data_IF_810250103748
#
_entry.id   IF_810250103748
#
_cell.length_a   1.000
_cell.length_b   1.000
_cell.length_c   1.000
_cell.angle_alpha   90.00
_cell.angle_beta   90.00
_cell.angle_gamma   90.00
#
_symmetry.space_group_name_H-M   'P 1'
#
loop_
_entity.id
_entity.type
_entity.pdbx_description
1 polymer ?
#
# COMPACT_ATOMS: atom_id res chain seq x y z
N UNK A 1 -47.40 15.13 34.12
CA UNK A 1 -46.11 14.58 33.94
C UNK A 1 -45.80 14.28 32.94
N UNK A 2 -44.92 14.69 31.93
CA UNK A 2 -44.60 14.35 30.60
C UNK A 2 -43.47 13.82 30.70
N UNK A 3 -43.56 12.51 30.55
CA UNK A 3 -42.46 11.07 29.79
C UNK A 3 -41.18 11.77 28.82
N UNK A 4 -39.85 11.72 29.30
CA UNK A 4 -38.93 11.77 28.17
C UNK A 4 -39.04 11.30 27.28
N UNK A 5 -38.94 11.55 26.02
CA UNK A 5 -38.34 10.85 24.68
C UNK A 5 -37.14 10.03 25.48
N UNK A 6 -36.98 8.85 24.54
CA UNK A 6 -36.00 7.85 24.12
C UNK A 6 -35.68 8.40 22.95
N UNK A 7 -34.28 8.98 23.38
CA UNK A 7 -33.78 9.22 21.53
C UNK A 7 -32.85 8.07 21.54
N UNK A 8 -33.69 7.28 20.77
CA UNK A 8 -32.91 6.26 19.91
C UNK A 8 -32.12 7.12 18.46
N UNK A 9 -30.77 7.49 18.35
CA UNK A 9 -29.60 7.67 17.20
C UNK A 9 -29.83 6.69 16.42
N UNK A 10 -30.73 6.95 15.49
CA UNK A 10 -30.80 6.16 14.39
C UNK A 10 -29.81 6.38 13.93
N UNK A 11 -28.63 5.28 14.40
CA UNK A 11 -26.91 4.65 13.16
C UNK A 11 -27.64 5.28 11.67
N UNK A 12 -26.80 6.19 11.00
CA UNK A 12 -27.11 6.58 9.50
C UNK A 12 -26.73 4.97 8.87
N UNK A 13 -27.59 4.90 7.80
CA UNK A 13 -27.88 3.45 6.91
C UNK A 13 -26.03 3.65 6.16
N UNK A 14 -25.66 4.68 6.18
CA UNK A 14 -24.57 4.89 5.22
C UNK A 14 -23.14 4.02 5.28
N UNK A 15 -22.67 3.34 4.28
CA UNK A 15 -21.69 2.54 5.20
C UNK A 15 -20.27 3.54 5.34
N UNK A 16 -19.56 3.89 6.32
CA UNK A 16 -18.77 4.76 6.56
C UNK A 16 -17.42 4.56 5.66
N UNK A 17 -17.71 6.21 5.07
CA UNK A 17 -16.69 6.24 4.05
C UNK A 17 -14.99 6.58 5.00
N UNK A 18 -13.89 5.58 4.50
CA UNK A 18 -12.68 6.00 4.94
C UNK A 18 -12.04 7.45 4.51
N UNK A 19 -12.53 7.44 3.04
CA UNK A 19 -11.80 8.37 2.31
C UNK A 19 -11.50 8.12 0.76
N UNK A 20 -10.84 8.29 -0.63
CA UNK A 20 -11.06 8.73 -1.44
C UNK A 20 -9.40 8.59 -2.38
N UNK A 21 -9.50 7.44 -2.79
CA UNK A 21 -7.85 7.39 -4.10
C UNK A 21 -8.62 8.44 -5.43
N UNK A 22 -7.80 8.89 -5.57
CA UNK A 22 -7.85 10.09 -7.43
C UNK A 22 -6.61 9.65 -8.31
N UNK A 23 -6.67 8.98 -9.43
CA UNK A 23 -5.87 9.03 -10.15
C UNK A 23 -5.25 10.07 -10.74
N UNK A 24 -4.43 10.85 -11.08
CA UNK A 24 -4.12 12.51 -11.22
C UNK A 24 -3.14 12.08 -12.77
N UNK A 25 -3.46 13.14 -13.81
CA UNK A 25 -2.79 12.91 -15.12
C UNK A 25 -3.69 12.64 -15.82
N UNK A 26 -5.34 12.55 -15.57
CA UNK A 26 -6.12 12.02 -16.65
C UNK A 26 -7.32 13.00 -16.59
N UNK A 27 -7.25 13.89 -16.21
CA UNK A 27 -8.46 15.08 -16.32
C UNK A 27 -9.63 14.91 -15.48
N UNK A 28 -9.65 13.93 -14.64
CA UNK A 28 -10.44 12.96 -13.79
C UNK A 28 -11.58 11.84 -14.98
N UNK A 29 -10.79 11.19 -15.98
CA UNK A 29 -11.47 10.32 -16.22
C UNK A 29 -10.12 9.44 -17.23
N UNK A 30 -10.29 8.03 -16.67
CA UNK A 30 -9.18 7.27 -17.33
C UNK A 30 -9.25 7.39 -19.40
N UNK A 31 -8.39 6.77 -19.88
CA UNK A 31 -8.50 6.66 -21.23
C UNK A 31 -9.31 5.14 -21.64
N UNK A 32 -10.30 5.66 -22.07
CA UNK A 32 -11.33 4.54 -23.09
C UNK A 32 -12.31 4.50 -21.13
N UNK A 33 -12.21 4.94 -20.19
CA UNK A 33 -13.03 5.30 -19.61
C UNK A 33 -12.95 3.81 -18.11
N UNK A 34 -14.00 4.43 -16.96
CA UNK A 34 -14.03 3.35 -15.73
C UNK A 34 -14.70 1.94 -16.24
N UNK A 35 -13.93 1.20 -15.93
CA UNK A 35 -14.51 -0.34 -15.98
C UNK A 35 -13.98 -1.19 -14.66
N UNK A 36 -15.21 -1.50 -14.35
CA UNK A 36 -14.81 -2.48 -12.72
C UNK A 36 -14.11 -1.93 -12.09
N UNK A 37 -12.99 -2.53 -11.54
CA UNK A 37 -11.60 -1.88 -11.03
C UNK A 37 -10.63 -1.59 -11.13
N UNK A 38 -10.91 -1.05 -12.35
CA UNK A 38 -9.85 -0.16 -13.49
C UNK A 38 -11.01 1.34 -13.25
N UNK A 39 -10.49 2.28 -12.25
CA UNK A 39 -11.28 3.84 -12.08
C UNK A 39 -10.33 4.65 -11.94
N UNK A 40 -10.71 5.60 -11.81
CA UNK A 40 -10.24 7.26 -11.97
C UNK A 40 -10.41 7.58 -10.62
N UNK A 41 -11.24 6.98 -9.85
CA UNK A 41 -11.41 7.33 -8.43
C UNK A 41 -12.24 5.91 -7.70
N UNK A 42 -11.44 6.05 -6.54
CA UNK A 42 -11.97 4.71 -5.62
C UNK A 42 -12.39 5.15 -4.19
N UNK A 43 -13.44 4.82 -3.95
CA UNK A 43 -13.39 5.17 -2.43
C UNK A 43 -13.42 3.84 -1.78
N UNK A 44 -12.57 4.50 -0.46
CA UNK A 44 -12.44 3.48 0.61
C UNK A 44 -13.70 3.81 1.32
N UNK A 45 -14.11 2.62 1.51
CA UNK A 45 -15.21 2.15 2.77
C UNK A 45 -15.04 0.81 3.37
N UNK A 46 -15.59 1.17 4.81
CA UNK A 46 -15.64 0.26 5.68
C UNK A 46 -15.74 -1.51 5.30
N UNK A 47 -15.01 -2.17 5.50
CA UNK A 47 -15.98 -3.50 4.88
C UNK A 47 -16.73 -4.14 5.64
N UNK A 48 -17.78 -4.95 5.27
CA UNK A 48 -18.59 -5.58 6.03
C UNK A 48 -17.95 -6.81 7.26
N UNK A 49 -16.84 -7.42 6.80
CA UNK A 49 -15.96 -8.24 7.75
C UNK A 49 -14.78 -7.59 7.40
N UNK A 50 -13.87 -7.69 8.92
CA UNK A 50 -12.65 -6.95 8.64
C UNK A 50 -11.71 -7.79 7.86
N UNK A 51 -10.74 -7.35 7.23
CA UNK A 51 -9.65 -8.02 6.24
C UNK A 51 -8.36 -7.83 6.65
N UNK A 52 -8.29 -6.72 7.58
CA UNK A 52 -7.16 -6.17 8.01
C UNK A 52 -6.36 -7.39 8.37
N UNK A 53 -4.98 -7.28 8.10
CA UNK A 53 -3.68 -8.37 8.70
C UNK A 53 -1.94 -7.72 9.77
N UNK A 54 -1.89 -8.16 10.60
CA UNK A 54 -0.69 -7.67 11.49
C UNK A 54 0.32 -8.94 11.67
N UNK A 55 1.84 -8.19 11.59
CA UNK A 55 2.65 -9.42 12.00
C UNK A 55 2.52 -10.43 13.38
N UNK A 56 3.11 -11.74 13.06
CA UNK A 56 2.52 -12.49 13.57
C UNK A 56 3.99 -13.55 14.13
N UNK A 57 4.14 -14.66 14.11
CA UNK A 57 5.11 -15.20 14.08
C UNK A 57 6.52 -15.26 12.94
N UNK A 58 7.34 -15.36 13.49
CA UNK A 58 8.48 -15.16 12.60
C UNK A 58 9.62 -16.59 12.36
N UNK A 59 9.43 -17.26 11.04
CA UNK A 59 10.38 -18.42 10.91
C UNK A 59 11.40 -18.08 9.88
N UNK A 60 12.44 -18.55 10.42
CA UNK A 60 14.04 -18.33 9.91
C UNK A 60 14.52 -19.37 9.09
N UNK A 61 13.89 -19.35 7.76
CA UNK A 61 14.63 -20.57 7.04
C UNK A 61 15.92 -20.87 6.01
N UNK A 62 16.08 -22.11 6.14
CA UNK A 62 17.63 -22.81 5.43
C UNK A 62 17.28 -22.33 4.24
N UNK A 63 16.36 -23.05 3.49
CA UNK A 63 16.00 -22.65 1.86
C UNK A 63 14.92 -22.38 1.62
N UNK A 64 15.06 -21.40 0.69
CA UNK A 64 13.84 -20.78 0.23
C UNK A 64 12.75 -21.54 -0.25
N UNK A 65 12.98 -22.76 -0.45
CA UNK A 65 11.90 -23.57 -1.08
C UNK A 65 10.85 -24.14 0.14
N UNK A 66 11.22 -24.04 1.21
CA UNK A 66 10.76 -24.24 2.42
C UNK A 66 9.43 -22.80 2.56
N UNK A 67 9.78 -21.94 2.33
CA UNK A 67 8.95 -20.76 1.98
C UNK A 67 7.47 -20.71 2.10
N UNK A 68 7.16 -22.05 0.58
CA UNK A 68 6.24 -22.58 0.61
C UNK A 68 4.90 -23.30 1.33
N UNK A 69 5.90 -24.07 2.40
CA UNK A 69 5.19 -24.94 3.14
C UNK A 69 4.63 -24.06 3.89
N UNK A 70 5.47 -22.78 5.06
CA UNK A 70 5.17 -21.60 5.64
C UNK A 70 3.74 -21.09 5.05
N UNK A 71 3.88 -20.65 3.67
CA UNK A 71 2.58 -19.85 2.99
C UNK A 71 1.47 -20.96 2.72
N UNK A 72 1.79 -22.04 2.96
CA UNK A 72 0.36 -22.90 2.65
C UNK A 72 -0.63 -23.40 3.59
N UNK A 73 -0.63 -22.97 4.78
CA UNK A 73 -1.45 -22.24 5.82
C UNK A 73 -2.73 -21.18 5.72
N UNK A 74 -2.59 -21.09 4.28
CA UNK A 74 -3.74 -19.59 3.97
C UNK A 74 -3.58 -18.48 4.51
N UNK A 75 -2.68 -18.53 5.65
CA UNK A 75 -2.24 -17.00 6.15
C UNK A 75 -1.43 -15.77 5.15
N UNK A 76 -1.06 -14.70 5.62
CA UNK A 76 -0.56 -13.97 4.71
C UNK A 76 0.88 -13.81 5.48
N UNK A 77 2.00 -13.64 4.23
CA UNK A 77 2.74 -13.35 4.43
C UNK A 77 4.08 -12.71 4.14
N UNK A 78 5.01 -12.47 4.49
CA UNK A 78 6.24 -11.29 3.86
C UNK A 78 7.35 -12.23 4.26
N UNK A 79 8.41 -12.86 2.70
CA UNK A 79 9.21 -13.39 3.05
C UNK A 79 10.51 -12.65 2.29
N UNK A 80 11.20 -12.58 3.00
CA UNK A 80 12.83 -11.83 2.87
C UNK A 80 13.91 -12.79 2.65
N UNK A 81 14.37 -12.70 1.52
CA UNK A 81 15.02 -13.41 1.04
C UNK A 81 16.89 -12.98 0.78
N UNK A 82 17.06 -13.92 1.98
CA UNK A 82 18.32 -12.44 2.53
C UNK A 82 19.68 -13.56 1.68
N UNK A 83 19.72 -14.82 1.57
CA UNK A 83 20.88 -15.19 0.52
C UNK A 83 19.96 -16.73 0.10
N UNK A 84 21.08 -17.50 -0.80
CA UNK A 84 20.17 -19.00 -1.22
C UNK A 84 19.84 -19.56 -0.50
N UNK A 85 20.25 -19.55 1.08
CA UNK A 85 20.45 -20.11 2.05
C UNK A 85 19.51 -19.76 3.44
N UNK A 86 18.94 -18.14 3.22
CA UNK A 86 18.26 -17.68 4.34
C UNK A 86 17.38 -16.95 3.93
N UNK A 87 15.91 -17.56 4.38
CA UNK A 87 14.65 -16.89 3.94
C UNK A 87 14.23 -16.35 5.70
N UNK A 88 13.75 -14.92 5.60
CA UNK A 88 13.03 -14.63 7.16
C UNK A 88 11.52 -14.69 6.19
N UNK A 89 10.48 -15.54 7.02
CA UNK A 89 9.38 -15.41 6.70
C UNK A 89 8.67 -14.77 7.90
N UNK A 90 7.63 -14.15 7.95
CA UNK A 90 7.25 -13.23 8.69
C UNK A 90 5.41 -13.41 8.55
N UNK A 91 4.56 -14.57 8.87
CA UNK A 91 3.39 -14.51 8.97
C UNK A 91 2.50 -13.28 9.77
N UNK A 92 1.50 -13.08 9.18
CA UNK A 92 0.40 -12.40 9.33
C UNK A 92 -0.94 -12.67 9.53
N UNK A 93 -1.17 -12.28 11.09
CA UNK A 93 -2.56 -13.03 11.34
C UNK A 93 -4.08 -12.48 10.78
N UNK A 94 -4.70 -12.73 10.80
CA UNK A 94 -6.28 -11.40 11.28
C UNK A 94 -6.25 -10.64 12.14
N UNK A 95 -6.26 -8.87 11.77
CA UNK A 95 -6.73 -8.38 12.20
C UNK A 95 -7.94 -7.86 12.42
N UNK A 96 -9.04 -8.04 13.02
CA UNK A 96 -10.30 -7.40 13.34
C UNK A 96 -10.36 -5.97 13.35
N UNK A 97 -9.21 -5.14 13.51
CA UNK A 97 -9.94 -3.67 13.78
C UNK A 97 -8.95 -2.99 13.08
N UNK A 98 -8.63 -3.71 11.47
CA UNK A 98 -8.18 -2.85 10.21
C UNK A 98 -9.31 -3.76 8.84
N UNK A 99 -9.14 -2.36 8.14
CA UNK A 99 -9.47 -3.37 6.82
C UNK A 99 -8.58 -2.86 5.67
N UNK A 100 -8.00 -3.57 4.79
CA UNK A 100 -6.48 -3.51 4.06
C UNK A 100 -7.52 -3.04 2.71
N UNK A 101 -7.04 -2.02 1.82
CA UNK A 101 -7.22 -1.94 0.53
C UNK A 101 -6.03 -2.13 -0.56
N UNK A 102 -5.95 -2.93 -1.20
CA UNK A 102 -4.68 -3.13 -2.30
C UNK A 102 -4.66 -2.61 -3.36
N UNK A 103 -3.69 -1.81 -4.25
CA UNK A 103 -3.54 -1.23 -5.20
C UNK A 103 -2.61 -1.83 -6.15
N UNK A 104 -2.66 -1.71 -7.09
CA UNK A 104 -1.00 -2.29 -8.18
C UNK A 104 -2.11 -2.64 -9.87
N UNK A 105 -0.95 -2.74 -10.89
CA UNK A 105 -1.16 -3.33 -11.70
C UNK A 105 -2.13 -4.52 -12.47
N UNK A 106 -1.74 -5.21 -11.61
CA UNK A 106 -2.74 -6.44 -11.56
C UNK A 106 -3.86 -6.44 -11.55
N UNK A 107 -4.85 -7.28 -12.23
CA UNK A 107 -5.89 -7.25 -12.32
C UNK A 107 -6.37 -9.06 -11.48
N UNK A 108 -5.44 -9.45 -10.85
CA UNK A 108 -5.77 -10.42 -10.07
C UNK A 108 -6.75 -10.16 -8.62
N UNK A 109 -7.63 -10.80 -8.23
CA UNK A 109 -8.52 -10.74 -7.30
C UNK A 109 -7.86 -10.56 -5.56
N UNK A 110 -6.69 -9.92 -5.64
CA UNK A 110 -6.54 -9.23 -4.44
C UNK A 110 -5.90 -8.26 -4.20
N UNK A 111 -6.12 -7.43 -5.80
CA UNK A 111 -6.06 -5.88 -6.09
C UNK A 111 -7.82 -5.46 -5.84
N UNK A 112 -7.90 -4.48 -5.13
CA UNK A 112 -8.79 -3.83 -4.87
C UNK A 112 -9.06 -2.57 -6.40
N UNK A 113 -8.14 -1.97 -6.31
CA UNK A 113 -7.52 -0.49 -7.34
C UNK A 113 -6.63 -0.97 -8.33
N UNK A 114 -7.19 -1.12 -9.80
CA UNK A 114 -6.05 -1.12 -11.01
C UNK A 114 -5.98 -0.19 -11.58
N UNK A 115 -4.26 0.20 -11.40
CA UNK A 115 -3.90 1.31 -11.92
C UNK A 115 -2.63 1.35 -13.08
N UNK A 116 -2.66 1.75 -14.04
CA UNK A 116 -1.91 1.46 -14.90
C UNK A 116 -1.31 3.03 -15.48
N UNK A 117 -0.22 2.44 -16.28
CA UNK A 117 0.87 3.79 -16.65
C UNK A 117 -0.29 4.82 -17.55
N UNK A 118 0.52 5.91 -16.48
CA UNK A 118 -0.41 7.08 -17.47
C UNK A 118 0.69 7.74 -18.75
N UNK A 119 -0.27 7.74 -19.79
CA UNK A 119 0.91 8.36 -21.18
C UNK A 119 1.44 9.25 -20.60
N UNK A 120 2.57 10.05 -20.82
CA UNK A 120 3.45 10.92 -20.93
C UNK A 120 2.80 12.03 -21.63
N UNK A 121 2.90 13.28 -21.13
CA UNK A 121 2.15 14.78 -21.90
C UNK A 121 3.20 14.81 -23.14
N UNK A 122 3.46 13.90 -23.63
CA UNK A 122 4.65 14.00 -24.82
C UNK A 122 5.12 12.83 -25.73
N UNK A 123 3.83 11.94 -25.90
CA UNK A 123 4.12 11.26 -27.06
C UNK A 123 2.41 11.02 -27.72
N UNK A 124 2.15 12.12 -28.26
CA UNK A 124 1.05 11.51 -29.62
C UNK A 124 1.88 10.80 -30.94
N UNK A 125 2.22 9.73 -30.53
CA UNK A 125 2.33 8.68 -31.36
C UNK A 125 1.70 7.53 -31.29
N UNK A 126 0.95 6.67 -32.29
CA UNK A 126 0.30 5.26 -32.45
C UNK A 126 1.23 4.22 -32.24
N UNK A 127 2.13 4.19 -32.10
CA UNK A 127 2.86 3.46 -31.63
C UNK A 127 3.45 2.88 -30.29
N UNK A 128 2.74 2.96 -28.98
CA UNK A 128 3.33 3.01 -28.11
C UNK A 128 3.20 1.42 -27.25
N UNK A 129 3.15 0.72 -28.32
CA UNK A 129 3.25 -0.38 -27.51
C UNK A 129 4.18 -1.42 -26.90
N UNK A 130 5.31 -0.45 -26.56
CA UNK A 130 6.59 -1.74 -26.10
C UNK A 130 7.44 -1.03 -24.65
N UNK A 131 6.60 -0.07 -24.06
CA UNK A 131 7.61 0.28 -23.21
C UNK A 131 7.23 -0.50 -21.54
N UNK A 132 7.83 -1.23 -21.10
CA UNK A 132 7.53 -2.39 -20.13
C UNK A 132 6.53 -1.02 -18.71
N UNK A 133 5.76 -1.41 -18.40
CA UNK A 133 5.00 -0.25 -17.08
C UNK A 133 5.89 -1.09 -16.09
N UNK A 134 6.42 0.74 -15.30
CA UNK A 134 6.95 0.81 -14.04
C UNK A 134 6.25 0.25 -13.24
N UNK A 135 5.17 0.49 -12.69
CA UNK A 135 3.96 -0.13 -11.37
C UNK A 135 4.40 -1.73 -11.23
N UNK A 136 4.03 -1.57 -10.29
CA UNK A 136 4.55 -2.87 -9.37
C UNK A 136 2.71 -3.68 -9.55
N UNK A 137 2.56 -4.95 -9.63
CA UNK A 137 1.59 -5.63 -9.78
C UNK A 137 1.07 -5.85 -8.77
N UNK A 138 1.71 -5.52 -7.76
CA UNK A 138 1.20 -5.18 -6.51
C UNK A 138 1.58 -4.34 -5.34
N UNK A 139 1.14 -3.96 -5.72
CA UNK A 139 2.14 -1.42 -5.77
C UNK A 139 1.90 -1.50 -3.67
N UNK A 140 1.16 -1.12 -3.41
CA UNK A 140 0.79 -0.73 -1.91
C UNK A 140 -0.23 -1.34 -0.92
N UNK A 141 -0.40 -1.03 -0.06
CA UNK A 141 -1.74 -1.43 1.00
C UNK A 141 -1.72 0.27 1.43
N UNK A 142 -3.16 0.11 1.84
CA UNK A 142 -4.02 1.36 2.45
C UNK A 142 -4.29 0.23 3.47
N UNK A 143 -4.28 0.61 4.62
CA UNK A 143 -4.80 0.13 6.17
C UNK A 143 -5.74 0.94 6.92
N UNK A 144 -6.95 0.94 6.88
CA UNK A 144 -7.50 1.52 7.86
C UNK A 144 -8.22 1.11 8.79
N UNK A 145 -8.15 1.93 10.06
CA UNK A 145 -8.93 1.70 11.50
C UNK A 145 -10.13 1.67 11.28
N UNK A 146 -10.98 0.65 11.64
CA UNK A 146 -12.14 0.34 11.56
C UNK A 146 -13.06 1.19 12.10
N UNK A 147 -12.45 1.68 13.78
CA UNK A 147 -13.10 2.11 14.78
C UNK A 147 -12.23 3.93 14.39
N UNK A 148 -13.11 4.95 15.00
CA UNK A 148 -12.81 6.73 14.86
C UNK A 148 -11.36 6.89 15.40
N UNK A 149 -10.31 7.55 15.09
CA UNK A 149 -10.69 8.50 14.26
C UNK A 149 -10.55 8.03 12.75
N UNK A 150 -10.41 6.92 12.44
CA UNK A 150 -10.45 5.89 11.41
C UNK A 150 -9.19 5.96 10.27
N UNK A 151 -7.84 6.51 10.68
CA UNK A 151 -6.91 6.19 10.53
C UNK A 151 -6.88 5.82 9.61
N UNK A 152 -6.25 6.10 8.30
CA UNK A 152 -5.45 5.48 6.99
C UNK A 152 -4.15 5.37 6.61
N UNK A 153 -3.33 4.25 6.46
CA UNK A 153 -1.93 4.50 6.95
C UNK A 153 -1.76 3.26 5.21
N UNK A 154 -0.43 3.66 5.13
CA UNK A 154 0.69 3.18 3.58
C UNK A 154 1.66 2.01 4.20
N UNK A 155 1.45 1.10 3.12
CA UNK A 155 2.51 0.06 3.37
C UNK A 155 3.08 -0.02 1.76
N UNK A 156 3.94 -0.21 1.87
CA UNK A 156 4.86 -0.89 0.40
C UNK A 156 4.09 -2.05 0.15
N UNK A 157 4.08 -2.65 -1.10
CA UNK A 157 4.13 -3.71 -1.63
C UNK A 157 2.80 -4.11 -1.09
N UNK A 158 1.96 -5.48 -1.74
CA UNK A 158 0.83 -6.16 -1.77
C UNK A 158 0.84 -7.20 -1.56
N UNK A 159 -0.23 -8.24 -0.90
CA UNK A 159 0.05 -9.79 -1.38
C UNK A 159 -0.79 -10.44 -2.81
N UNK A 160 0.18 -10.81 -3.00
CA UNK A 160 -0.16 -11.58 -4.15
C UNK A 160 -1.45 -12.88 -3.79
N UNK A 161 -1.57 -13.52 -4.84
CA UNK A 161 -2.93 -14.32 -4.86
C UNK A 161 -2.51 -15.18 -4.23
N UNK A 162 -1.22 -15.59 -3.78
CA UNK A 162 -0.77 -16.54 -2.63
C UNK A 162 -0.78 -15.90 -1.30
N UNK A 163 -0.90 -14.81 -1.20
CA UNK A 163 -1.24 -13.90 0.18
C UNK A 163 -0.02 -13.61 0.60
N UNK A 164 1.22 -13.59 -0.27
CA UNK A 164 2.46 -13.37 0.13
C UNK A 164 3.14 -12.05 -0.51
N UNK A 165 3.84 -11.34 0.00
CA UNK A 165 4.82 -10.53 -0.46
C UNK A 165 6.27 -11.08 -0.46
N UNK A 166 6.56 -11.31 -1.73
CA UNK A 166 8.14 -11.31 -2.11
C UNK A 166 9.34 -10.34 -2.06
N UNK A 167 10.16 -10.37 -1.07
CA UNK A 167 11.45 -9.58 -0.89
C UNK A 167 12.84 -10.11 -1.91
N UNK A 168 13.15 -10.42 -2.76
CA UNK A 168 14.22 -11.29 -3.08
C UNK A 168 15.95 -10.68 -3.07
N UNK A 169 16.77 -11.37 -3.28
CA UNK A 169 18.11 -11.18 -3.05
C UNK A 169 18.27 -9.89 -3.01
N UNK A 170 18.33 -9.04 -4.47
CA UNK A 170 18.53 -7.58 -4.84
C UNK A 170 17.61 -6.53 -4.09
N UNK A 171 16.16 -7.10 -2.80
CA UNK A 171 15.44 -5.70 -2.42
C UNK A 171 16.36 -5.45 -1.23
N UNK A 172 16.49 -4.20 -1.10
CA UNK A 172 16.64 -3.32 -0.01
C UNK A 172 16.34 -4.30 1.32
N UNK A 173 16.85 -4.49 2.28
CA UNK A 173 16.40 -5.21 3.35
C UNK A 173 17.01 -5.09 4.65
N UNK A 174 16.95 -4.91 5.67
CA UNK A 174 17.34 -4.65 7.13
C UNK A 174 16.15 -5.66 8.21
N UNK A 175 17.29 -5.66 9.51
CA UNK A 175 16.46 -5.75 11.02
C UNK A 175 16.37 -4.22 11.16
N UNK A 176 15.35 -3.97 12.03
CA UNK A 176 15.22 -2.76 12.83
C UNK A 176 15.93 -2.91 14.05
N UNK A 177 15.92 -1.49 15.22
CA UNK A 177 16.47 -1.54 16.21
C UNK A 177 16.11 -2.75 16.94
N UNK A 178 14.63 -3.06 17.13
CA UNK A 178 13.55 -3.90 17.55
C UNK A 178 13.63 -5.39 16.99
N UNK A 179 14.48 -5.59 16.36
CA UNK A 179 15.46 -6.74 15.59
C UNK A 179 13.53 -7.45 14.97
N UNK A 180 12.99 -6.57 14.15
CA UNK A 180 12.34 -6.70 13.21
C UNK A 180 12.85 -6.57 11.75
N UNK A 181 12.37 -7.15 10.88
CA UNK A 181 12.59 -7.40 9.55
C UNK A 181 11.44 -6.26 8.80
N UNK A 182 12.43 -5.98 7.54
CA UNK A 182 11.86 -4.49 7.09
C UNK A 182 12.60 -4.34 5.57
N UNK A 183 11.97 -4.02 5.08
CA UNK A 183 12.59 -3.33 3.42
C UNK A 183 12.07 -2.88 2.44
N UNK A 184 12.40 -2.28 1.07
CA UNK A 184 11.92 -1.35 0.26
C UNK A 184 11.38 -2.43 -1.02
N UNK A 185 10.48 -2.19 -1.47
CA UNK A 185 10.19 -2.68 -2.89
C UNK A 185 11.44 -1.96 -3.97
N UNK A 186 11.68 -2.51 -5.37
CA UNK A 186 12.68 -2.26 -6.17
C UNK A 186 12.12 -0.87 -6.70
N UNK A 187 11.36 -0.40 -6.38
CA UNK A 187 10.95 1.00 -7.30
C UNK A 187 10.51 2.03 -6.58
N UNK A 188 10.37 1.67 -5.35
CA UNK A 188 9.83 2.40 -3.82
C UNK A 188 8.29 2.54 -3.84
N UNK A 189 7.33 2.98 -3.28
CA UNK A 189 6.17 3.45 -3.00
C UNK A 189 6.72 4.85 -2.06
N UNK A 190 6.21 5.96 -3.00
CA UNK A 190 6.30 7.49 -2.75
C UNK A 190 5.39 8.27 -2.27
N UNK A 191 4.90 9.13 -1.13
CA UNK A 191 4.45 9.50 -0.59
C UNK A 191 4.55 11.44 -0.34
N UNK A 192 3.95 12.12 -0.05
CA UNK A 192 4.45 13.40 -0.58
C UNK A 192 3.39 14.23 0.33
N UNK A 193 3.04 14.98 1.75
CA UNK A 193 2.09 15.65 2.08
C UNK A 193 2.06 16.79 1.97
N UNK A 194 1.31 17.93 1.12
CA UNK A 194 1.09 18.81 1.03
C UNK A 194 1.82 19.73 2.32
N UNK A 195 2.27 20.86 2.22
CA UNK A 195 2.17 22.05 3.60
C UNK A 195 1.65 22.97 3.68
N UNK A 196 0.69 23.03 4.35
CA UNK A 196 -0.02 24.83 4.24
C UNK A 196 -1.54 24.24 3.45
N UNK A 197 -2.34 23.57 3.34
CA UNK A 197 -3.70 22.98 2.37
C UNK A 197 -4.63 23.39 3.54
N UNK A 198 -5.82 24.07 2.99
CA UNK A 198 -5.65 24.06 1.65
C UNK A 198 -5.31 25.94 1.13
N UNK A 199 -4.67 26.72 2.31
CA UNK A 199 -4.82 28.04 2.23
C UNK A 199 -3.39 29.19 1.61
N UNK A 200 -2.70 27.84 2.23
CA UNK A 200 -0.84 28.67 1.40
C UNK A 200 0.11 26.91 1.25
N UNK A 201 -0.54 26.53 -0.11
CA UNK A 201 -0.45 24.95 -0.34
C UNK A 201 1.15 25.17 -1.03
N UNK A 202 2.16 24.89 0.07
CA UNK A 202 3.49 24.34 -0.51
C UNK A 202 3.98 22.90 -0.74
N UNK A 203 4.25 22.61 -1.70
CA UNK A 203 5.12 20.93 -1.92
C UNK A 203 5.62 20.29 -0.86
N UNK A 204 5.30 19.38 -0.49
CA UNK A 204 6.08 18.41 0.55
C UNK A 204 6.99 17.82 0.38
N UNK A 205 8.10 17.26 1.48
CA UNK A 205 9.31 16.55 0.97
C UNK A 205 8.41 15.37 0.28
N UNK A 206 9.00 14.58 -0.56
CA UNK A 206 8.59 13.15 -1.09
C UNK A 206 9.14 12.65 0.07
N UNK A 207 8.95 11.39 0.33
CA UNK A 207 9.56 10.35 1.27
C UNK A 207 8.69 8.91 0.97
N UNK A 208 9.88 7.73 1.17
CA UNK A 208 9.47 6.51 0.59
C UNK A 208 9.28 5.91 1.50
N UNK A 209 8.27 4.92 1.45
CA UNK A 209 7.54 3.98 2.60
C UNK A 209 8.13 2.59 2.32
N UNK A 210 8.51 2.04 3.62
CA UNK A 210 8.63 0.21 3.90
C UNK A 210 7.30 -0.44 3.29
N UNK A 211 8.13 -1.43 3.45
CA UNK A 211 6.88 -2.40 3.29
C UNK A 211 6.21 -3.12 5.02
N UNK A 212 6.75 -2.49 6.28
CA UNK A 212 6.46 -2.18 7.64
C UNK A 212 5.62 -0.95 8.07
N UNK A 213 5.77 -0.26 6.65
CA UNK A 213 5.28 1.07 7.19
C UNK A 213 6.10 2.34 7.76
N UNK A 214 7.56 1.98 7.77
CA UNK A 214 8.04 2.76 8.42
C UNK A 214 8.23 3.95 7.19
N UNK A 215 8.61 5.37 7.35
CA UNK A 215 8.65 6.63 6.49
C UNK A 215 10.34 6.67 6.28
N UNK A 216 10.70 6.61 5.05
CA UNK A 216 12.54 7.08 4.69
C UNK A 216 12.04 8.41 3.66
N UNK A 217 13.59 9.25 3.91
CA UNK A 217 13.91 9.94 2.79
C UNK A 217 13.91 9.39 1.74
N UNK A 218 14.56 10.06 0.31
CA UNK A 218 14.44 8.88 -0.56
C UNK A 218 15.77 8.46 -0.96
N UNK A 219 15.51 7.79 -1.60
CA UNK A 219 17.04 6.83 -1.98
C UNK A 219 17.97 8.20 -3.16
N UNK A 220 19.13 8.03 -3.07
CA UNK A 220 20.23 9.11 -4.34
C UNK A 220 19.63 8.90 -5.31
N UNK A 221 19.54 7.29 -6.24
CA UNK A 221 18.63 7.24 -7.41
C UNK A 221 17.83 6.17 -7.05
N UNK A 222 16.52 6.45 -7.97
CA UNK A 222 15.64 5.61 -7.99
C UNK A 222 15.93 4.33 -8.54
N UNK A 223 15.40 3.67 -7.42
CA UNK A 223 15.61 2.03 -7.66
C UNK A 223 17.11 1.45 -7.27
N UNK A 224 17.61 2.61 -6.70
CA UNK A 224 19.21 2.17 -5.99
C UNK A 224 19.26 1.39 -4.48
N UNK A 225 20.11 0.63 -4.60
CA UNK A 225 20.26 -0.27 -3.57
C UNK A 225 20.43 0.06 -2.03
N UNK A 226 20.64 1.23 -1.51
CA UNK A 226 20.59 1.98 -0.63
C UNK A 226 19.68 3.01 -0.42
N UNK A 227 18.89 2.39 1.02
CA UNK A 227 17.84 2.87 1.50
C UNK A 227 17.98 4.37 2.09
N UNK A 228 17.32 5.60 2.35
CA UNK A 228 17.18 6.39 2.59
C UNK A 228 17.30 6.91 4.28
N UNK A 229 17.95 7.68 4.65
CA UNK A 229 17.61 8.08 6.30
C UNK A 229 16.48 8.00 6.64
N UNK A 230 16.25 7.05 7.50
CA UNK A 230 14.46 7.11 8.64
C UNK A 230 14.18 8.49 9.44
N UNK A 231 13.43 9.06 8.97
CA UNK A 231 12.50 9.76 9.36
C UNK A 231 11.47 9.48 10.80
N UNK A 232 11.89 10.06 11.79
CA UNK A 232 10.98 9.38 13.56
C UNK A 232 10.00 10.49 13.63
N UNK A 233 10.15 11.80 12.77
CA UNK A 233 9.43 12.89 13.37
C UNK A 233 8.03 12.98 12.11
N UNK A 234 7.72 11.59 11.23
CA UNK A 234 7.03 12.11 9.70
C UNK A 234 5.99 10.39 9.83
N UNK A 235 5.21 10.32 10.45
CA UNK A 235 4.39 8.99 10.51
C UNK A 235 4.02 8.83 8.80
N UNK A 236 3.42 7.41 8.63
CA UNK A 236 2.27 7.27 7.23
C UNK A 236 1.16 7.18 6.95
N UNK A 237 0.41 7.91 7.99
CA UNK A 237 -1.07 8.16 8.25
C UNK A 237 -0.99 9.36 7.23
N UNK A 238 -2.21 9.46 6.26
CA UNK A 238 -2.21 10.02 5.54
C UNK A 238 -3.53 11.01 5.56
N UNK A 239 -2.50 12.84 5.12
CA UNK A 239 -3.34 13.93 4.20
C UNK A 239 -2.99 13.81 3.14
N UNK A 240 -3.52 13.25 1.81
CA UNK A 240 -3.18 13.22 0.15
C UNK A 240 -2.15 12.35 0.13
N UNK A 241 -2.19 11.23 0.01
CA UNK A 241 -1.36 10.32 -0.87
C UNK A 241 -1.06 10.52 -2.34
N UNK A 242 -0.11 10.89 -2.87
CA UNK A 242 0.47 10.86 -4.22
C UNK A 242 0.99 9.40 -4.10
N UNK A 243 0.50 8.71 -4.75
CA UNK A 243 1.08 6.93 -5.02
C UNK A 243 1.91 7.35 -6.44
N UNK A 244 3.30 7.40 -6.39
CA UNK A 244 4.20 7.95 -7.63
C UNK A 244 4.57 6.13 -8.48
N UNK A 245 3.12 5.81 -8.72
CA UNK A 245 3.89 4.69 -10.13
C UNK A 245 4.09 5.04 -11.16
N UNK A 246 4.02 6.56 -11.49
CA UNK A 246 4.43 7.60 -12.46
C UNK A 246 4.46 8.98 -12.20
N UNK A 247 5.53 9.56 -12.47
CA UNK A 247 6.08 10.51 -13.51
C UNK A 247 6.96 9.76 -13.80
#
# INVERSE_FOLDING_TARGET
>A
MLQPNQHEHARSKDPVKYGELVILGYNGSLPGGDRGRKRSRFALHRRTKANGVKPSAVHILSNPHDSKAVNSRGQHSISFTLSRSQTVVVEYCHDNLTDMFQIGRSTESPIDFVVTDTPGASQESEDSSSAPSTISRFACRIVCDRNPPYTARIYAAGFDSSKNIFLGEKATKWKNPDGHMDGLTTNGVLVMHPLGFPEEPKQGLWREISVCGDVYALRETRSGPIRGQLVNTTTNTNTNIQIQGLL
#
